data_IF_522241977194
#
_entry.id   IF_522241977194
#
_cell.length_a   1.000
_cell.length_b   1.000
_cell.length_c   1.000
_cell.angle_alpha   90.00
_cell.angle_beta   90.00
_cell.angle_gamma   90.00
#
_symmetry.space_group_name_H-M   'P 1'
#
loop_
_entity.id
_entity.type
_entity.pdbx_description
1 polymer ?
#
# COMPACT_ATOMS: atom_id res chain seq x y z
N UNK A 1 16.70 -2.28 59.06
CA UNK A 1 16.48 -1.71 57.61
C UNK A 1 16.87 -2.10 56.48
N UNK A 2 16.16 -3.07 56.10
CA UNK A 2 16.33 -3.58 54.86
C UNK A 2 16.05 -2.64 53.34
N UNK A 3 17.11 -2.41 52.87
CA UNK A 3 16.77 -1.86 51.72
C UNK A 3 15.89 -2.64 50.72
N UNK A 4 14.96 -2.56 50.02
CA UNK A 4 13.94 -2.83 48.88
C UNK A 4 14.49 -2.43 47.80
N UNK A 5 15.44 -3.13 47.18
CA UNK A 5 15.95 -2.70 45.45
C UNK A 5 15.01 -3.28 45.27
N UNK A 6 13.67 -2.24 44.62
CA UNK A 6 12.78 -2.06 44.10
C UNK A 6 12.96 -2.04 42.40
N UNK A 7 13.47 -3.71 42.20
CA UNK A 7 13.89 -3.89 40.70
C UNK A 7 12.27 -3.17 39.61
N UNK A 8 12.88 -2.38 38.94
CA UNK A 8 12.18 -1.55 38.02
C UNK A 8 11.71 -2.03 36.90
N UNK A 9 12.71 -3.40 37.06
CA UNK A 9 12.16 -4.46 36.01
C UNK A 9 11.08 -5.36 35.64
N UNK A 10 10.68 -5.22 36.48
CA UNK A 10 9.25 -6.17 36.43
C UNK A 10 7.99 -4.99 35.53
N UNK A 11 8.32 -5.02 34.34
CA UNK A 11 7.03 -5.13 33.51
C UNK A 11 6.37 -6.59 33.16
N UNK A 12 5.15 -6.51 33.19
CA UNK A 12 4.16 -7.33 33.62
C UNK A 12 4.60 -8.63 32.45
N UNK A 13 4.97 -9.85 32.35
CA UNK A 13 4.95 -10.41 31.14
C UNK A 13 3.68 -9.97 30.38
N UNK A 14 2.48 -9.72 30.17
CA UNK A 14 1.11 -9.29 29.65
C UNK A 14 1.68 -7.92 29.18
N UNK A 15 1.69 -6.84 29.29
CA UNK A 15 2.58 -5.88 28.76
C UNK A 15 3.04 -6.31 27.22
N UNK A 16 4.07 -6.84 27.69
CA UNK A 16 5.24 -7.50 26.83
C UNK A 16 4.74 -7.98 25.93
N UNK A 17 3.69 -8.81 26.00
CA UNK A 17 2.90 -9.70 25.02
C UNK A 17 1.67 -9.16 24.21
N UNK A 18 1.67 -7.98 24.62
CA UNK A 18 0.53 -7.04 23.93
C UNK A 18 0.99 -5.94 22.86
N UNK A 19 2.49 -5.78 23.61
CA UNK A 19 3.31 -4.77 22.74
C UNK A 19 4.01 -5.42 21.48
N UNK A 20 3.90 -6.84 21.64
CA UNK A 20 4.43 -7.54 20.49
C UNK A 20 3.34 -7.74 19.66
N UNK A 21 2.07 -7.69 19.73
CA UNK A 21 1.41 -7.87 19.29
C UNK A 21 1.01 -6.63 18.86
N UNK A 22 1.16 -5.21 19.23
CA UNK A 22 0.81 -4.15 18.35
C UNK A 22 1.48 -4.06 17.31
N UNK A 23 3.32 -4.36 17.62
CA UNK A 23 4.31 -3.96 16.96
C UNK A 23 3.51 -5.11 15.66
N UNK A 24 3.48 -6.37 16.14
CA UNK A 24 3.06 -7.11 14.39
C UNK A 24 1.91 -6.37 13.67
N UNK A 25 0.61 -5.89 14.54
CA UNK A 25 -0.33 -5.31 13.73
C UNK A 25 0.31 -4.14 12.75
N UNK A 26 0.88 -3.76 13.48
CA UNK A 26 1.36 -2.36 12.61
C UNK A 26 2.45 -2.87 11.67
N UNK A 27 3.05 -3.04 11.87
CA UNK A 27 4.00 -4.48 10.74
C UNK A 27 2.89 -4.70 9.39
N UNK A 28 1.68 -5.53 9.53
CA UNK A 28 1.38 -6.10 8.60
C UNK A 28 0.21 -5.14 8.35
N UNK A 29 0.00 -3.36 8.75
CA UNK A 29 -1.00 -2.57 7.92
C UNK A 29 0.29 -2.18 7.45
N UNK A 30 1.61 -1.36 7.46
CA UNK A 30 2.38 -1.30 6.52
C UNK A 30 2.67 -2.22 5.39
N UNK A 31 2.47 -3.48 5.65
CA UNK A 31 2.46 -4.39 4.27
C UNK A 31 1.72 -4.00 3.46
N UNK A 32 0.15 -3.86 4.11
CA UNK A 32 -0.71 -3.59 3.17
C UNK A 32 -0.87 -2.41 2.51
N UNK A 33 -0.50 -1.15 3.22
CA UNK A 33 -0.33 0.08 2.72
C UNK A 33 0.68 0.00 1.26
N UNK A 34 1.84 -0.89 1.63
CA UNK A 34 2.87 -1.44 0.32
C UNK A 34 2.24 -1.94 -0.86
N UNK A 35 1.59 -2.93 -0.51
CA UNK A 35 0.68 -3.56 -1.78
C UNK A 35 -0.17 -2.68 -2.08
N UNK A 36 -0.65 -1.91 -1.89
CA UNK A 36 -1.54 -0.48 -2.37
C UNK A 36 -0.76 -0.06 -3.21
N UNK A 37 0.46 0.37 -2.87
CA UNK A 37 1.39 1.51 -3.31
C UNK A 37 1.56 0.55 -4.66
N UNK A 38 1.73 -0.67 -4.98
CA UNK A 38 2.38 -1.14 -5.63
C UNK A 38 1.19 -1.75 -6.91
N UNK A 39 0.34 -2.00 -6.60
CA UNK A 39 -1.26 -1.98 -7.66
C UNK A 39 -1.35 -0.33 -8.37
N UNK A 40 -1.32 0.66 -7.59
CA UNK A 40 -1.11 1.77 -8.02
C UNK A 40 -0.04 1.72 -9.00
N UNK A 41 1.00 2.02 -9.11
CA UNK A 41 1.88 2.47 -9.30
C UNK A 41 1.97 1.45 -10.90
N UNK A 42 1.85 0.18 -10.74
CA UNK A 42 1.76 -0.57 -12.14
C UNK A 42 0.26 -0.28 -12.70
N UNK A 43 -0.61 0.46 -12.53
CA UNK A 43 -1.56 1.08 -13.15
C UNK A 43 -1.16 1.97 -13.94
N UNK A 44 -0.55 3.20 -12.97
CA UNK A 44 -0.14 4.36 -13.64
C UNK A 44 1.11 4.15 -14.98
N UNK A 45 1.75 2.64 -14.33
CA UNK A 45 2.70 2.67 -15.38
C UNK A 45 2.10 2.11 -16.81
N UNK A 46 0.74 1.19 -17.02
CA UNK A 46 0.01 0.62 -18.17
C UNK A 46 -0.49 1.97 -18.88
N UNK A 47 -1.11 2.90 -18.10
CA UNK A 47 -1.82 4.60 -18.24
C UNK A 47 -0.36 5.09 -19.08
N UNK A 48 0.61 5.27 -18.44
CA UNK A 48 1.74 5.88 -19.12
C UNK A 48 2.07 5.12 -20.66
N UNK A 49 2.30 4.28 -20.63
CA UNK A 49 2.25 3.09 -21.91
C UNK A 49 1.32 2.99 -22.92
N UNK A 50 0.11 3.18 -22.35
CA UNK A 50 -1.05 3.38 -23.59
C UNK A 50 -0.81 5.27 -23.77
N UNK A 51 -0.81 5.90 -22.97
CA UNK A 51 -0.56 7.22 -23.79
C UNK A 51 0.42 7.56 -24.41
N UNK A 52 1.81 6.54 -24.13
CA UNK A 52 3.02 7.14 -25.10
C UNK A 52 2.71 6.52 -26.75
N UNK A 53 1.38 5.11 -26.97
CA UNK A 53 1.63 4.57 -28.01
C UNK A 53 0.28 5.68 -28.74
N UNK A 54 -0.28 6.06 -27.71
CA UNK A 54 -1.25 7.22 -28.73
C UNK A 54 -0.76 8.41 -29.08
N UNK A 55 0.42 9.25 -28.09
CA UNK A 55 1.11 10.29 -28.85
C UNK A 55 1.92 10.05 -30.10
N UNK A 56 2.59 8.41 -30.30
CA UNK A 56 2.96 7.70 -31.53
C UNK A 56 1.99 7.71 -32.55
N UNK A 57 0.73 7.29 -32.39
CA UNK A 57 -0.09 7.10 -33.20
C UNK A 57 -0.29 8.52 -33.75
N UNK A 58 -0.92 9.41 -32.89
CA UNK A 58 -1.27 10.93 -33.36
C UNK A 58 0.28 11.43 -33.93
N UNK A 59 1.16 11.21 -33.94
CA UNK A 59 2.44 11.99 -34.74
C UNK A 59 2.76 11.15 -36.08
N UNK A 60 2.37 9.87 -36.20
CA UNK A 60 2.23 9.11 -37.41
C UNK A 60 0.62 9.50 -37.97
N UNK A 61 -0.08 10.33 -37.74
CA UNK A 61 -1.43 10.69 -38.38
C UNK A 61 -1.01 11.60 -38.96
N UNK A 62 -0.50 12.63 -37.92
CA UNK A 62 -0.38 14.13 -38.42
C UNK A 62 0.93 14.39 -39.00
N UNK A 63 1.96 13.34 -39.42
CA UNK A 63 3.27 13.66 -40.58
C UNK A 63 2.51 13.79 -42.10
N UNK A 64 2.50 15.12 -43.04
CA UNK A 64 2.02 14.90 -43.79
C UNK A 64 3.29 15.19 -44.45
N UNK A 65 3.25 14.55 -45.85
CA UNK A 65 4.77 15.14 -46.96
C UNK A 65 5.43 13.34 -47.38
N UNK A 66 5.42 12.15 -47.06
CA UNK A 66 6.21 11.13 -46.81
C UNK A 66 6.06 10.83 -48.63
N UNK A 67 7.08 10.06 -49.29
CA UNK A 67 7.00 9.87 -50.61
C UNK A 67 6.02 8.28 -50.48
N UNK A 68 5.51 8.02 -51.81
CA UNK A 68 4.51 7.15 -52.20
C UNK A 68 5.06 5.33 -50.89
N UNK A 69 5.91 4.92 -51.13
CA UNK A 69 6.82 3.83 -50.11
C UNK A 69 6.60 4.35 -48.93
N UNK A 70 7.09 5.32 -48.44
CA UNK A 70 7.36 6.10 -47.07
C UNK A 70 5.68 6.14 -46.63
N UNK A 71 4.43 6.11 -47.56
CA UNK A 71 3.28 6.21 -47.04
C UNK A 71 2.53 4.82 -46.71
N UNK A 72 3.52 3.89 -47.53
CA UNK A 72 2.67 2.25 -47.06
C UNK A 72 2.84 2.05 -46.01
N UNK A 73 4.32 2.15 -45.49
CA UNK A 73 5.32 1.81 -43.93
C UNK A 73 4.54 2.71 -43.36
N UNK A 74 3.88 4.00 -43.56
CA UNK A 74 3.53 4.88 -42.18
C UNK A 74 1.98 3.79 -41.71
N UNK A 75 1.12 3.98 -43.17
CA UNK A 75 0.26 3.40 -42.48
C UNK A 75 -0.21 1.53 -41.74
N UNK A 76 0.96 0.94 -42.44
CA UNK A 76 1.37 -0.44 -41.82
C UNK A 76 1.93 -0.11 -40.22
N UNK A 77 2.59 0.85 -39.68
CA UNK A 77 2.74 1.05 -38.51
C UNK A 77 1.53 1.48 -37.40
N UNK A 78 0.87 2.47 -38.32
CA UNK A 78 -0.45 3.25 -37.84
C UNK A 78 -1.65 2.04 -37.67
N UNK A 79 -1.63 0.93 -38.20
CA UNK A 79 -2.34 -0.44 -38.29
C UNK A 79 -1.54 -1.15 -36.78
N UNK A 80 -0.43 -1.52 -36.72
CA UNK A 80 0.14 -1.88 -36.00
C UNK A 80 0.09 -1.55 -34.45
N UNK A 81 0.42 0.16 -34.18
CA UNK A 81 -0.10 0.54 -32.77
C UNK A 81 -1.86 0.60 -32.39
N UNK A 82 -3.06 0.87 -33.28
CA UNK A 82 -4.17 0.46 -33.45
C UNK A 82 -4.54 -0.81 -32.84
N UNK A 83 -3.52 -2.12 -33.15
CA UNK A 83 -4.16 -3.39 -32.81
C UNK A 83 -3.30 -3.49 -31.04
N UNK A 84 -2.05 -3.02 -31.33
CA UNK A 84 -1.38 -2.91 -29.68
C UNK A 84 -2.30 -1.52 -28.61
N UNK A 85 -3.08 -0.69 -29.25
CA UNK A 85 -4.02 -0.15 -28.24
C UNK A 85 -4.66 -0.45 -27.96
N UNK A 86 -5.41 -1.43 -28.97
CA UNK A 86 -6.70 -2.36 -28.70
C UNK A 86 -6.55 -3.39 -27.77
N UNK A 87 -5.61 -4.02 -28.06
CA UNK A 87 -4.59 -5.08 -27.00
C UNK A 87 -4.30 -5.03 -25.86
N UNK A 88 -4.04 -3.78 -25.35
CA UNK A 88 -3.92 -3.32 -24.16
C UNK A 88 -4.95 -2.53 -23.27
N UNK A 89 -6.07 -2.21 -24.52
CA UNK A 89 -7.28 -1.80 -23.28
C UNK A 89 -7.21 -0.34 -23.09
N UNK A 90 -8.12 -0.03 -22.78
CA UNK A 90 -8.12 1.44 -22.01
C UNK A 90 -7.88 0.85 -20.78
N UNK A 91 -7.02 1.26 -19.72
CA UNK A 91 -6.31 0.42 -18.57
C UNK A 91 -7.93 1.14 -17.51
N UNK A 92 -8.59 -0.11 -16.79
CA UNK A 92 -8.92 0.13 -15.92
C UNK A 92 -8.59 0.66 -14.67
N UNK A 93 -9.23 1.36 -13.77
CA UNK A 93 -8.70 1.66 -12.30
C UNK A 93 -8.78 0.39 -11.70
N UNK A 94 -7.99 0.16 -10.57
CA UNK A 94 -7.16 -1.41 -10.01
C UNK A 94 -8.85 -1.16 -9.10
N UNK A 95 -8.60 -2.53 -8.81
CA UNK A 95 -9.82 -3.21 -7.77
C UNK A 95 -8.85 -2.58 -6.68
N UNK A 96 -9.37 -2.05 -5.10
CA UNK A 96 -8.14 -2.25 -3.74
C UNK A 96 -9.56 -2.42 -2.76
N UNK A 97 -10.87 -2.92 -2.92
CA UNK A 97 -11.79 -3.22 -2.18
C UNK A 97 -11.34 -4.57 -1.13
N UNK A 98 -10.17 -5.28 -1.68
CA UNK A 98 -9.90 -6.59 -1.11
C UNK A 98 -8.63 -5.85 0.14
N UNK A 99 -8.19 -5.07 0.09
CA UNK A 99 -7.06 -4.39 0.58
C UNK A 99 -7.67 -3.30 1.87
N UNK A 100 -8.82 -2.65 0.99
CA UNK A 100 -9.12 -1.55 2.02
C UNK A 100 -9.93 -2.72 3.59
N UNK A 101 -10.47 -3.71 3.24
CA UNK A 101 -11.18 -4.60 3.80
C UNK A 101 -10.22 -5.15 4.66
N UNK A 102 -9.40 -5.83 4.71
CA UNK A 102 -8.10 -6.24 5.21
C UNK A 102 -7.37 -4.82 5.95
N UNK A 103 -7.17 -3.73 5.42
CA UNK A 103 -7.19 -2.31 6.48
C UNK A 103 -7.68 -2.41 7.62
N UNK A 104 -8.99 -2.25 7.28
CA UNK A 104 -10.07 -1.52 7.95
C UNK A 104 -10.31 -2.78 9.39
N UNK A 105 -10.07 -3.92 9.19
CA UNK A 105 -9.93 -4.94 10.31
C UNK A 105 -8.84 -4.98 11.18
N UNK A 106 -7.48 -5.06 10.89
CA UNK A 106 -5.94 -4.38 11.29
C UNK A 106 -6.51 -2.88 12.33
N UNK A 107 -6.96 -2.16 11.73
CA UNK A 107 -6.90 -0.64 12.17
C UNK A 107 -7.98 -0.76 13.72
N UNK A 108 -9.40 -1.88 13.42
CA UNK A 108 -9.89 -2.39 14.90
C UNK A 108 -9.24 -2.73 15.18
N UNK A 109 -8.54 -3.82 14.90
CA UNK A 109 -8.09 -5.19 15.80
C UNK A 109 -6.81 -3.95 16.79
N UNK A 110 -5.72 -3.34 15.87
CA UNK A 110 -4.92 -2.64 16.56
C UNK A 110 -5.72 -1.59 17.42
N UNK A 111 -6.43 -0.72 17.94
CA UNK A 111 -7.21 0.11 18.82
C UNK A 111 -7.70 -0.60 20.02
N UNK A 112 -8.31 -2.06 19.16
CA UNK A 112 -8.64 -3.49 20.47
C UNK A 112 -7.22 -3.33 21.40
N UNK A 113 -6.59 -3.77 20.42
CA UNK A 113 -4.98 -4.12 22.03
C UNK A 113 -4.72 -2.43 22.75
N UNK A 114 -4.47 -1.57 21.97
CA UNK A 114 -3.92 -0.19 22.52
C UNK A 114 -4.75 -0.24 23.49
N UNK A 115 -6.39 0.02 23.23
CA UNK A 115 -6.64 -0.17 25.02
C UNK A 115 -6.43 -0.79 25.91
N UNK A 116 -6.72 -2.16 25.37
CA UNK A 116 -6.07 -3.14 26.55
C UNK A 116 -4.63 -3.08 27.22
N UNK A 117 -3.61 -2.46 26.53
CA UNK A 117 -2.67 -2.00 27.17
C UNK A 117 -2.09 -0.59 28.01
N UNK A 118 -3.67 -0.18 27.26
CA UNK A 118 -3.35 1.53 28.40
C UNK A 118 -4.57 0.73 29.29
N UNK A 119 -5.28 0.26 29.97
CA UNK A 119 -5.82 -0.19 31.07
C UNK A 119 -4.86 -0.98 31.53
N UNK A 120 -3.97 -2.22 31.20
CA UNK A 120 -3.17 -2.80 31.89
C UNK A 120 -2.36 -1.48 32.62
N UNK A 121 -1.75 -0.82 32.08
CA UNK A 121 -0.51 0.47 32.80
C UNK A 121 -0.77 1.47 33.59
N UNK A 122 -2.78 1.39 33.70
CA UNK A 122 -3.13 2.17 34.40
C UNK A 122 -3.25 1.50 35.78
N UNK A 123 -3.53 0.43 36.22
CA UNK A 123 -3.95 -0.96 36.85
C UNK A 123 -2.39 -0.91 37.36
N UNK A 124 -1.56 -1.25 36.56
CA UNK A 124 -0.25 -0.88 37.44
C UNK A 124 0.42 0.05 38.09
N UNK A 125 0.37 1.25 37.50
CA UNK A 125 0.26 2.55 38.07
C UNK A 125 -0.62 2.96 39.78
N UNK A 126 -1.52 2.09 39.57
CA UNK A 126 -2.29 2.04 40.88
C UNK A 126 -1.95 1.41 42.06
N UNK A 127 -1.39 0.24 41.72
CA UNK A 127 -0.39 -0.78 42.05
C UNK A 127 0.25 -0.72 43.19
N UNK A 128 1.26 0.21 42.05
CA UNK A 128 2.89 1.06 43.24
C UNK A 128 2.17 1.69 43.66
N UNK A 129 1.44 2.98 43.49
CA UNK A 129 0.89 3.65 44.45
C UNK A 129 0.00 3.48 45.63
N UNK A 130 -0.59 1.96 45.98
CA UNK A 130 -1.02 1.34 46.76
C UNK A 130 0.22 0.48 47.81
N UNK A 131 1.42 0.44 47.21
CA UNK A 131 2.27 -0.60 47.88
C UNK A 131 3.44 0.26 48.71
N UNK A 132 3.70 1.21 48.02
CA UNK A 132 4.49 2.90 48.61
C UNK A 132 3.97 3.01 49.39
#
# INVERSE_FOLDING_TARGET
MSDLEFNSDSIHPEYQAVERTIKEIEKQLKIVEIKKLYIQRDYLDQLNKYNKLLLKLRELQLGKGTTMTAEAARKHRIKVLEQKLIAMGVPSEPDMSGLEAERLVLDARLQAHMKINASLLASDAIRRERWN
#
